data_IF_240229441850
#
_entry.id   IF_240229441850
#
_cell.length_a   1.000
_cell.length_b   1.000
_cell.length_c   1.000
_cell.angle_alpha   90.00
_cell.angle_beta   90.00
_cell.angle_gamma   90.00
#
_symmetry.space_group_name_H-M   'P 1'
#
loop_
_entity.id
_entity.type
_entity.pdbx_description
1 polymer ?
#
# COMPACT_ATOMS: atom_id res chain seq x y z
N UNK A 1 -40.51 4.66 -14.44
CA UNK A 1 -39.58 4.58 -13.85
C UNK A 1 -38.05 5.32 -13.72
N UNK A 2 -38.24 5.29 -12.18
CA UNK A 2 -36.76 5.87 -11.67
C UNK A 2 -36.03 5.93 -12.26
N UNK A 3 -35.36 6.96 -12.40
CA UNK A 3 -33.63 7.34 -12.12
C UNK A 3 -32.91 7.20 -11.41
N UNK A 4 -32.47 5.66 -11.33
CA UNK A 4 -31.21 5.61 -10.05
C UNK A 4 -30.18 6.77 -10.14
N UNK A 5 -30.06 7.76 -9.16
CA UNK A 5 -29.29 9.01 -9.68
C UNK A 5 -27.68 8.68 -8.89
N UNK A 6 -27.13 8.10 -9.58
CA UNK A 6 -25.66 7.42 -9.50
C UNK A 6 -25.07 8.67 -8.10
N UNK A 7 -24.42 7.98 -6.79
CA UNK A 7 -24.34 8.67 -6.22
C UNK A 7 -22.90 8.47 -6.38
N UNK A 8 -22.01 9.22 -6.92
CA UNK A 8 -20.43 9.97 -7.30
C UNK A 8 -19.71 9.29 -5.52
N UNK A 9 -19.03 8.61 -5.30
CA UNK A 9 -18.35 8.50 -4.58
C UNK A 9 -16.76 9.66 -4.24
N UNK A 10 -16.93 10.22 -3.36
CA UNK A 10 -15.33 10.84 -3.22
C UNK A 10 -14.37 9.91 -3.73
N UNK A 11 -12.81 10.21 -3.83
CA UNK A 11 -11.43 9.43 -3.87
C UNK A 11 -11.26 9.30 -1.74
N UNK A 12 -11.63 10.27 -1.16
CA UNK A 12 -11.53 9.64 0.24
C UNK A 12 -12.62 8.74 1.24
N UNK A 13 -13.91 8.90 -0.01
CA UNK A 13 -14.67 7.74 0.68
C UNK A 13 -14.10 6.79 0.17
N UNK A 14 -14.00 6.27 -1.11
CA UNK A 14 -13.41 5.04 -1.33
C UNK A 14 -12.58 4.66 -0.94
N UNK A 15 -11.28 5.22 -0.52
CA UNK A 15 -10.32 4.51 0.39
C UNK A 15 -11.00 4.38 1.81
N UNK A 16 -11.49 4.97 2.36
CA UNK A 16 -12.19 4.32 3.78
C UNK A 16 -13.15 3.15 3.55
N UNK A 17 -13.93 2.74 2.58
CA UNK A 17 -14.38 1.92 2.48
C UNK A 17 -13.63 0.69 2.18
N UNK A 18 -12.34 0.90 1.10
CA UNK A 18 -11.47 -0.34 1.12
C UNK A 18 -10.83 -0.36 2.17
N UNK A 19 -10.42 0.76 2.69
CA UNK A 19 -9.66 0.27 4.26
C UNK A 19 -10.07 -0.44 5.22
N UNK A 20 -11.51 -0.36 5.40
CA UNK A 20 -13.03 -0.83 6.33
C UNK A 20 -12.74 -2.45 5.57
N UNK A 21 -12.85 -2.70 4.23
CA UNK A 21 -13.26 -3.99 3.88
C UNK A 21 -11.60 -4.80 3.70
N UNK A 22 -10.76 -4.47 3.54
CA UNK A 22 -9.47 -5.12 3.75
C UNK A 22 -9.01 -5.33 5.52
N UNK A 23 -9.42 -4.53 6.30
CA UNK A 23 -9.24 -4.60 7.88
C UNK A 23 -9.77 -6.15 8.26
N UNK A 24 -11.56 -5.97 7.55
CA UNK A 24 -12.39 -7.03 7.92
C UNK A 24 -11.69 -8.42 7.28
N UNK A 25 -11.29 -8.56 5.87
CA UNK A 25 -10.84 -9.42 5.54
C UNK A 25 -9.69 -10.15 5.40
N UNK A 26 -8.65 -9.24 5.16
CA UNK A 26 -7.20 -9.75 5.77
C UNK A 26 -6.57 -9.68 7.09
N UNK A 27 -6.17 -10.71 7.89
CA UNK A 27 -5.77 -10.70 9.18
C UNK A 27 -4.16 -10.31 8.65
N UNK A 28 -3.88 -9.89 10.40
CA UNK A 28 -2.16 -10.06 9.73
C UNK A 28 -1.36 -10.52 9.38
N UNK A 29 -1.16 -10.33 8.14
CA UNK A 29 0.04 -11.28 7.19
C UNK A 29 1.47 -10.75 6.81
N UNK A 30 2.21 -11.67 6.64
CA UNK A 30 3.46 -11.06 6.40
C UNK A 30 3.28 -11.95 4.65
N UNK A 31 4.10 -10.79 3.91
CA UNK A 31 4.19 -10.71 2.69
C UNK A 31 6.15 -11.23 2.42
N UNK A 32 6.17 -12.40 1.65
CA UNK A 32 7.43 -12.21 1.04
C UNK A 32 7.78 -11.70 -0.45
N UNK A 33 8.58 -11.30 -1.49
CA UNK A 33 8.88 -11.20 -2.66
C UNK A 33 9.80 -10.35 -3.08
N UNK A 34 10.38 -10.02 -4.53
CA UNK A 34 11.42 -8.82 -4.54
C UNK A 34 11.11 -7.36 -4.47
N UNK A 35 12.09 -7.15 -3.72
CA UNK A 35 12.33 -5.62 -3.80
C UNK A 35 12.70 -4.84 -4.76
N UNK A 36 11.99 -4.30 -5.64
CA UNK A 36 12.26 -3.42 -7.43
C UNK A 36 12.18 -1.65 -7.18
N UNK A 37 12.48 -0.68 -8.26
CA UNK A 37 12.23 0.51 -8.53
C UNK A 37 11.96 1.35 -6.88
N UNK A 38 13.51 1.06 -6.10
CA UNK A 38 13.59 1.91 -4.83
C UNK A 38 14.47 2.52 -4.72
N UNK A 39 13.29 3.78 -4.29
CA UNK A 39 13.64 5.20 -4.23
C UNK A 39 13.98 5.80 -2.50
N UNK A 40 14.53 6.70 -1.95
CA UNK A 40 14.84 7.38 -1.28
C UNK A 40 14.73 8.62 -1.60
N UNK A 41 13.42 9.23 -1.13
CA UNK A 41 13.00 11.04 -0.98
C UNK A 41 13.69 11.73 0.05
N UNK A 42 14.18 13.22 -0.11
CA UNK A 42 14.33 13.64 1.32
C UNK A 42 13.83 14.12 2.20
N UNK A 43 12.30 12.63 2.58
CA UNK A 43 11.46 12.41 3.47
C UNK A 43 12.33 11.31 4.23
N UNK A 44 13.47 10.89 3.81
CA UNK A 44 13.98 9.68 4.36
C UNK A 44 13.24 8.55 4.43
N UNK A 45 12.12 8.26 3.85
CA UNK A 45 11.53 7.16 3.80
C UNK A 45 11.71 6.12 2.33
N UNK A 46 11.58 5.33 2.46
CA UNK A 46 12.12 3.72 1.15
C UNK A 46 10.89 3.74 0.34
N UNK A 47 10.41 4.38 -0.92
CA UNK A 47 9.66 3.88 -1.64
C UNK A 47 9.96 2.56 -2.46
N UNK A 48 9.15 1.41 -2.72
CA UNK A 48 9.36 0.44 -3.50
C UNK A 48 8.39 -0.29 -4.02
N UNK A 49 8.43 -1.06 -5.12
CA UNK A 49 7.89 -2.21 -4.79
C UNK A 49 8.16 -3.44 -5.03
N UNK A 50 7.48 -4.25 -4.52
CA UNK A 50 7.20 -5.36 -4.18
C UNK A 50 6.88 -6.85 -5.31
N UNK A 51 7.48 -7.49 -5.49
CA UNK A 51 7.03 -8.33 -6.87
C UNK A 51 6.94 -9.82 -6.44
N UNK A 52 6.59 -10.61 -7.17
CA UNK A 52 6.07 -11.83 -7.00
C UNK A 52 6.16 -12.25 -9.14
N UNK A 53 6.06 -13.79 -9.37
CA UNK A 53 6.29 -14.02 -10.37
C UNK A 53 5.19 -13.65 -11.55
N UNK A 54 4.12 -13.12 -10.82
CA UNK A 54 3.10 -12.29 -11.65
C UNK A 54 2.38 -11.25 -11.23
N UNK A 55 2.66 -10.79 -10.22
CA UNK A 55 1.78 -9.31 -9.31
C UNK A 55 3.18 -8.69 -8.75
N UNK A 56 2.71 -7.31 -8.27
CA UNK A 56 3.57 -6.59 -7.64
C UNK A 56 2.98 -5.09 -7.05
N UNK A 57 2.83 -5.04 -6.06
CA UNK A 57 2.30 -3.97 -5.05
C UNK A 57 3.43 -2.94 -4.78
N UNK A 58 2.82 -1.34 -4.44
CA UNK A 58 3.54 -0.39 -4.17
C UNK A 58 3.78 -0.55 -2.69
N UNK A 59 4.71 0.15 -1.72
CA UNK A 59 4.89 -0.11 -0.60
C UNK A 59 6.13 1.11 -0.65
N UNK A 60 5.88 1.40 1.02
CA UNK A 60 6.52 2.61 1.90
C UNK A 60 7.11 2.04 2.84
N UNK A 61 8.20 1.82 3.55
CA UNK A 61 9.24 2.09 5.10
C UNK A 61 9.25 2.98 4.95
N UNK A 62 8.52 3.49 6.10
CA UNK A 62 8.61 4.93 6.90
C UNK A 62 9.98 4.86 7.60
N UNK A 63 10.71 6.00 7.47
CA UNK A 63 12.30 5.98 8.59
C UNK A 63 12.41 5.37 9.31
N UNK A 64 11.44 5.59 10.23
CA UNK A 64 11.22 5.31 12.10
C UNK A 64 11.48 3.37 11.95
N UNK A 65 10.84 2.97 11.21
CA UNK A 65 10.94 1.26 10.69
C UNK A 65 12.07 1.07 9.68
N UNK A 66 12.55 1.89 8.81
CA UNK A 66 13.74 2.04 7.82
C UNK A 66 14.67 1.42 8.68
N UNK A 67 15.24 2.51 9.68
CA UNK A 67 16.04 2.76 10.31
C UNK A 67 16.46 1.56 11.70
N UNK A 68 15.88 0.82 12.03
CA UNK A 68 15.70 -0.88 12.76
C UNK A 68 16.19 -1.81 11.64
N UNK A 69 16.35 -1.63 10.39
CA UNK A 69 17.06 -2.67 9.59
C UNK A 69 18.10 -2.47 10.06
N UNK A 70 18.79 -3.82 10.10
CA UNK A 70 20.29 -4.34 9.79
C UNK A 70 20.91 -4.07 9.02
N UNK A 71 20.61 -3.22 7.73
CA UNK A 71 20.97 -3.42 6.60
C UNK A 71 20.80 -2.20 5.87
N UNK A 72 21.30 -1.75 5.01
CA UNK A 72 20.64 -1.14 3.95
C UNK A 72 19.93 -1.20 2.29
N UNK A 73 18.82 -1.50 2.42
CA UNK A 73 17.84 -1.59 1.15
C UNK A 73 18.36 -0.73 0.07
#
# INVERSE_FOLDING_TARGET
>A
MAEQQVKYLSISELNRLLQFALDQSIPSVAFEGEVSELTFPQSGHAYFTLKDESTQISAVMWKGQLAHLSFQL
#
